data_IF_880713241911
#
_entry.id   IF_880713241911
#
_cell.length_a   1.000
_cell.length_b   1.000
_cell.length_c   1.000
_cell.angle_alpha   90.00
_cell.angle_beta   90.00
_cell.angle_gamma   90.00
#
_symmetry.space_group_name_H-M   'P 1'
#
loop_
_entity.id
_entity.type
_entity.pdbx_description
1 polymer ?
#
# COMPACT_ATOMS: atom_id res chain seq x y z
N UNK A 1 4.45 -49.40 36.18
CA UNK A 1 4.66 -48.11 34.82
C UNK A 1 3.62 -48.33 33.83
N UNK A 2 2.43 -47.52 33.56
CA UNK A 2 1.45 -47.54 32.90
C UNK A 2 1.78 -46.56 31.16
N UNK A 3 1.68 -47.66 30.66
CA UNK A 3 2.07 -47.27 28.84
C UNK A 3 0.98 -46.94 28.67
N UNK A 4 0.77 -45.17 28.53
CA UNK A 4 -0.23 -44.24 28.06
C UNK A 4 -0.76 -45.09 26.27
N UNK A 5 -2.08 -45.18 25.50
CA UNK A 5 -2.28 -45.79 24.24
C UNK A 5 -2.84 -44.63 23.42
N UNK A 6 -2.32 -44.10 22.37
CA UNK A 6 -3.14 -43.69 21.02
C UNK A 6 -2.89 -41.96 21.31
N UNK A 7 -2.14 -42.01 20.02
CA UNK A 7 -2.54 -41.09 19.12
C UNK A 7 -3.73 -40.63 19.04
N UNK A 8 -4.56 -39.79 18.89
CA UNK A 8 -6.17 -39.48 18.67
C UNK A 8 -6.25 -39.15 17.16
N UNK A 9 -7.47 -39.68 16.61
CA UNK A 9 -7.78 -39.93 15.30
C UNK A 9 -7.85 -38.78 14.14
N UNK A 10 -7.91 -38.05 15.23
CA UNK A 10 -7.79 -36.70 14.34
C UNK A 10 -6.51 -35.95 13.83
N UNK A 11 -5.42 -36.73 14.75
CA UNK A 11 -4.01 -36.62 14.32
C UNK A 11 -3.80 -37.42 12.60
N UNK A 12 -4.43 -38.73 12.33
CA UNK A 12 -4.16 -38.94 11.50
C UNK A 12 -4.70 -38.70 10.15
N UNK A 13 -6.04 -37.91 10.64
CA UNK A 13 -6.44 -37.48 9.29
C UNK A 13 -5.40 -35.69 8.82
N UNK A 14 -5.77 -35.42 9.93
CA UNK A 14 -4.42 -34.16 9.71
C UNK A 14 -3.32 -34.93 8.90
N UNK A 15 -2.86 -35.57 9.35
CA UNK A 15 -1.53 -36.37 8.61
C UNK A 15 -1.74 -36.69 7.03
N UNK A 16 -3.01 -37.18 7.05
CA UNK A 16 -3.82 -37.50 5.55
C UNK A 16 -3.72 -36.14 4.59
N UNK A 17 -4.73 -35.13 5.13
CA UNK A 17 -4.71 -33.44 4.95
C UNK A 17 -3.19 -32.91 4.38
N UNK A 18 -2.62 -33.15 5.50
CA UNK A 18 -1.29 -32.76 5.08
C UNK A 18 -0.32 -33.35 4.13
N UNK A 19 -0.57 -34.70 3.76
CA UNK A 19 0.05 -35.32 2.96
C UNK A 19 -0.42 -35.07 1.25
N UNK A 20 -2.04 -34.42 1.49
CA UNK A 20 -2.73 -34.25 0.39
C UNK A 20 -1.97 -32.78 -0.50
N UNK A 21 -1.94 -32.29 0.58
CA UNK A 21 -1.76 -30.91 0.47
C UNK A 21 0.18 -30.96 0.08
N UNK A 22 1.22 -31.47 0.39
CA UNK A 22 2.20 -31.81 -0.41
C UNK A 22 2.08 -32.45 -1.77
N UNK A 23 1.28 -33.70 -1.74
CA UNK A 23 0.72 -34.08 -3.42
C UNK A 23 0.86 -32.61 -4.24
N UNK A 24 -0.45 -32.10 -3.66
CA UNK A 24 -0.98 -30.77 -4.48
C UNK A 24 0.04 -29.98 -4.87
N UNK A 25 0.77 -29.39 -3.96
CA UNK A 25 1.63 -28.36 -4.18
C UNK A 25 3.28 -28.96 -5.02
N UNK A 26 3.20 -30.13 -5.53
CA UNK A 26 4.05 -31.20 -6.42
C UNK A 26 3.84 -30.53 -7.21
N UNK A 27 2.66 -30.83 -7.87
CA UNK A 27 1.74 -31.13 -8.39
C UNK A 27 1.85 -29.63 -9.74
N UNK A 28 1.12 -28.67 -8.23
CA UNK A 28 1.64 -27.12 -8.76
C UNK A 28 3.05 -26.85 -9.17
N UNK A 29 3.72 -27.00 -8.90
CA UNK A 29 5.18 -27.15 -8.97
C UNK A 29 5.44 -27.98 -10.38
N UNK A 30 5.10 -28.48 -10.45
CA UNK A 30 4.78 -29.27 -12.02
C UNK A 30 4.37 -28.60 -13.02
N UNK A 31 3.29 -28.27 -12.71
CA UNK A 31 2.20 -27.16 -13.93
C UNK A 31 3.09 -26.22 -14.50
N UNK A 32 3.73 -25.39 -13.05
CA UNK A 32 4.46 -24.41 -13.47
C UNK A 32 5.66 -24.52 -14.11
N UNK A 33 6.32 -25.25 -14.17
CA UNK A 33 7.77 -25.83 -14.87
C UNK A 33 7.21 -26.17 -15.99
N UNK A 34 6.33 -26.87 -16.32
CA UNK A 34 5.07 -27.12 -17.92
C UNK A 34 4.86 -25.40 -18.77
N UNK A 35 4.55 -24.61 -17.64
CA UNK A 35 4.19 -23.25 -17.78
C UNK A 35 5.14 -22.29 -18.69
N UNK A 36 6.20 -22.31 -17.67
CA UNK A 36 7.68 -21.89 -18.14
C UNK A 36 8.88 -22.43 -18.93
N UNK A 37 8.38 -23.72 -19.04
CA UNK A 37 8.63 -24.19 -21.13
C UNK A 37 7.89 -24.10 -21.93
N UNK A 38 6.45 -23.80 -21.54
CA UNK A 38 5.89 -23.54 -23.07
C UNK A 38 5.83 -22.12 -23.17
N UNK A 39 6.19 -20.68 -22.54
CA UNK A 39 5.87 -19.82 -22.52
C UNK A 39 7.99 -19.15 -23.30
N UNK A 40 8.66 -20.41 -22.54
CA UNK A 40 9.92 -20.09 -23.11
C UNK A 40 9.65 -20.70 -24.96
N UNK A 41 8.69 -21.25 -25.23
CA UNK A 41 9.18 -22.34 -26.56
C UNK A 41 8.37 -21.07 -27.50
N UNK A 42 7.47 -20.30 -27.04
CA UNK A 42 6.94 -19.31 -27.73
C UNK A 42 7.66 -18.37 -28.06
N UNK A 43 8.43 -18.02 -27.01
CA UNK A 43 8.95 -17.03 -26.65
C UNK A 43 10.38 -17.16 -28.06
N UNK A 44 10.60 -18.42 -28.21
CA UNK A 44 11.76 -18.53 -29.22
C UNK A 44 10.81 -18.32 -30.93
N UNK A 45 9.86 -18.76 -30.92
CA UNK A 45 9.08 -18.62 -32.45
C UNK A 45 8.77 -17.31 -33.06
N UNK A 46 9.08 -16.17 -32.17
CA UNK A 46 9.25 -15.00 -32.87
C UNK A 46 9.53 -14.71 -33.44
N UNK A 47 9.04 -14.15 -35.14
CA UNK A 47 9.72 -13.92 -36.44
C UNK A 47 10.56 -12.53 -36.10
N UNK A 48 11.93 -12.90 -35.90
CA UNK A 48 13.10 -12.05 -36.28
C UNK A 48 12.82 -10.92 -37.61
N UNK A 49 11.60 -10.24 -37.63
CA UNK A 49 11.78 -8.82 -38.50
C UNK A 49 13.13 -8.21 -38.62
N UNK A 50 14.05 -8.06 -39.35
CA UNK A 50 15.20 -7.46 -39.97
C UNK A 50 14.99 -5.96 -39.82
N UNK A 51 15.53 -5.15 -39.20
CA UNK A 51 16.13 -3.67 -39.59
C UNK A 51 17.14 -3.17 -39.23
N UNK A 52 18.57 -3.49 -39.50
CA UNK A 52 19.13 -2.12 -39.76
C UNK A 52 20.85 -2.60 -40.29
N UNK A 53 21.12 -1.66 -41.52
CA UNK A 53 22.68 -1.82 -41.50
C UNK A 53 23.29 -0.89 -40.99
N UNK A 54 24.60 -0.86 -40.82
CA UNK A 54 25.41 0.09 -40.67
C UNK A 54 26.96 -0.27 -40.04
N UNK A 55 27.83 -0.49 -40.63
CA UNK A 55 29.25 -1.29 -39.81
C UNK A 55 30.07 0.07 -39.56
N UNK A 56 30.68 -0.36 -38.20
CA UNK A 56 31.61 0.16 -37.84
C UNK A 56 32.80 -0.75 -37.08
N UNK A 57 34.38 -0.57 -37.61
CA UNK A 57 34.74 -1.53 -38.10
C UNK A 57 35.42 -2.42 -36.68
N UNK A 58 36.26 -3.45 -36.74
CA UNK A 58 36.80 -4.07 -36.10
C UNK A 58 38.27 -3.40 -34.93
N UNK A 59 38.50 -3.45 -33.69
CA UNK A 59 39.62 -3.46 -33.45
C UNK A 59 39.79 -4.37 -32.21
N UNK A 60 40.95 -5.36 -32.42
CA UNK A 60 41.33 -6.36 -31.48
C UNK A 60 42.03 -5.78 -29.86
N UNK A 61 41.94 -6.30 -28.72
CA UNK A 61 42.20 -5.80 -27.68
C UNK A 61 42.44 -7.01 -26.58
N UNK A 62 43.57 -8.30 -26.76
CA UNK A 62 43.81 -8.65 -25.93
C UNK A 62 44.60 -8.68 -24.50
N UNK A 63 43.99 -9.42 -23.59
CA UNK A 63 44.64 -9.51 -22.27
C UNK A 63 44.40 -8.69 -21.11
N UNK A 64 44.57 -8.94 -19.77
CA UNK A 64 44.69 -9.53 -19.16
C UNK A 64 44.22 -9.99 -18.11
N UNK A 65 44.07 -11.34 -17.33
CA UNK A 65 43.83 -11.06 -15.27
C UNK A 65 45.08 -11.08 -14.71
N UNK A 66 45.21 -10.34 -13.47
CA UNK A 66 45.64 -10.66 -12.43
C UNK A 66 44.39 -10.22 -11.31
N UNK A 67 45.00 -11.62 -10.19
CA UNK A 67 44.89 -11.48 -8.68
C UNK A 67 45.06 -10.55 -7.93
N UNK A 68 44.49 -10.14 -7.05
CA UNK A 68 44.82 -10.23 -5.64
C UNK A 68 45.36 -8.97 -4.40
N UNK A 69 44.79 -9.12 -3.40
CA UNK A 69 44.90 -8.84 -1.80
C UNK A 69 44.63 -7.14 -1.16
N UNK A 70 44.03 -7.20 -0.57
CA UNK A 70 43.94 -7.11 0.71
C UNK A 70 44.89 -5.75 1.11
N UNK A 71 44.39 -5.00 1.93
CA UNK A 71 45.04 -3.75 2.62
C UNK A 71 44.30 -2.94 3.52
N UNK A 72 44.33 -2.90 5.00
CA UNK A 72 43.49 -2.11 5.59
C UNK A 72 44.48 -0.63 5.33
N UNK A 73 43.60 0.29 6.14
CA UNK A 73 43.53 2.09 6.18
C UNK A 73 44.16 2.18 7.64
N UNK A 74 44.72 3.31 7.56
CA UNK A 74 44.66 4.29 8.71
C UNK A 74 44.02 5.47 8.03
N UNK A 75 43.20 6.51 8.51
CA UNK A 75 42.84 7.40 9.44
C UNK A 75 43.46 8.65 9.62
N UNK A 76 42.92 9.68 10.10
CA UNK A 76 43.50 10.51 10.93
C UNK A 76 44.25 11.59 9.95
N UNK A 77 44.13 13.04 10.12
CA UNK A 77 43.47 14.18 10.68
C UNK A 77 43.44 15.26 10.09
N UNK A 78 42.63 16.71 10.21
CA UNK A 78 42.62 17.93 10.54
C UNK A 78 43.46 18.67 9.97
N UNK A 79 43.59 19.99 9.45
CA UNK A 79 43.61 21.22 9.20
C UNK A 79 43.07 21.88 7.71
N UNK A 80 42.09 22.86 7.94
CA UNK A 80 42.14 24.32 8.71
C UNK A 80 42.75 24.89 7.38
N UNK A 81 42.41 26.19 6.79
CA UNK A 81 43.31 26.78 6.20
C UNK A 81 42.48 27.50 4.96
N UNK A 82 41.70 28.65 5.28
CA UNK A 82 40.78 29.75 4.52
C UNK A 82 41.94 31.08 4.47
N UNK A 83 41.88 32.17 4.01
CA UNK A 83 40.70 32.14 2.76
C UNK A 83 41.82 33.47 1.38
N UNK A 84 40.97 33.71 0.75
CA UNK A 84 41.41 35.24 -0.32
C UNK A 84 41.50 35.03 -2.05
N UNK A 85 40.74 35.32 -2.39
CA UNK A 85 40.39 35.87 -3.53
C UNK A 85 41.53 36.07 -4.83
N UNK A 86 41.39 37.19 -6.21
CA UNK A 86 39.82 36.98 -6.54
C UNK A 86 39.98 36.70 -7.81
N UNK A 87 38.68 37.28 -9.36
CA UNK A 87 38.40 37.09 -10.18
C UNK A 87 39.45 38.18 -11.26
N UNK A 88 39.82 37.83 -12.95
CA UNK A 88 39.22 39.33 -13.54
C UNK A 88 38.73 38.62 -14.66
N UNK A 89 37.56 39.36 -15.00
CA UNK A 89 37.12 39.65 -16.62
C UNK A 89 38.59 40.36 -17.11
N UNK A 90 38.35 40.02 -18.26
CA UNK A 90 37.62 41.49 -19.31
C UNK A 90 36.66 41.26 -20.21
N UNK A 91 36.47 42.50 -20.57
CA UNK A 91 35.55 42.79 -21.34
C UNK A 91 35.97 43.22 -22.84
N UNK A 92 35.29 42.99 -23.90
CA UNK A 92 35.24 43.91 -24.94
C UNK A 92 34.20 43.49 -26.19
N UNK A 93 33.66 44.72 -26.19
CA UNK A 93 32.55 44.52 -27.20
C UNK A 93 33.12 44.88 -28.88
N UNK A 94 32.77 45.40 -30.15
CA UNK A 94 31.28 45.86 -30.46
C UNK A 94 30.99 44.89 -31.91
N UNK A 95 30.46 44.98 -32.49
CA UNK A 95 29.92 45.77 -33.68
C UNK A 95 29.25 44.95 -35.08
N UNK A 96 28.35 45.67 -35.79
CA UNK A 96 28.21 46.37 -36.91
C UNK A 96 27.21 45.68 -37.96
N UNK A 97 26.14 46.67 -38.65
CA UNK A 97 25.49 46.35 -39.83
C UNK A 97 24.24 45.77 -39.91
N UNK A 98 23.29 47.02 -39.66
CA UNK A 98 22.12 46.54 -41.27
C UNK A 98 22.38 46.34 -42.29
N UNK A 99 21.79 45.98 -43.41
CA UNK A 99 20.87 46.69 -44.32
C UNK A 99 19.66 45.97 -44.84
N UNK A 100 18.82 45.94 -45.30
CA UNK A 100 18.33 46.79 -45.87
C UNK A 100 16.67 46.59 -46.73
N UNK A 101 15.69 47.48 -46.75
CA UNK A 101 14.80 47.76 -47.99
C UNK A 101 14.23 46.66 -48.85
N UNK A 102 13.05 45.69 -48.56
CA UNK A 102 12.29 46.66 -49.83
C UNK A 102 11.13 45.38 -49.90
N UNK A 103 9.42 46.24 -50.45
CA UNK A 103 9.00 46.15 -50.93
C UNK A 103 7.62 44.99 -50.81
N UNK A 104 6.36 45.17 -51.02
CA UNK A 104 5.67 44.25 -51.73
C UNK A 104 4.76 43.34 -51.58
N UNK A 105 3.10 44.22 -51.46
CA UNK A 105 2.12 43.27 -52.35
C UNK A 105 1.04 42.89 -51.26
N UNK A 106 -0.09 43.36 -50.62
CA UNK A 106 -1.29 43.07 -50.58
C UNK A 106 -2.13 42.13 -51.96
N UNK A 107 -3.05 41.11 -51.05
CA UNK A 107 -4.09 41.68 -51.79
C UNK A 107 -5.54 40.98 -50.70
N UNK A 108 -5.98 41.96 -50.74
CA UNK A 108 -7.79 41.60 -50.73
C UNK A 108 -8.29 40.72 -49.38
N UNK A 109 -8.95 41.30 -48.64
CA UNK A 109 -10.74 41.37 -48.37
C UNK A 109 -11.43 39.94 -48.32
N UNK A 110 -12.34 39.80 -47.75
CA UNK A 110 -13.75 39.68 -47.39
C UNK A 110 -14.39 39.08 -46.40
N UNK A 111 -14.57 40.33 -45.81
CA UNK A 111 -16.29 40.34 -44.65
C UNK A 111 -16.82 41.20 -45.46
N UNK A 112 -18.12 41.13 -45.21
CA UNK A 112 -19.36 40.71 -44.40
C UNK A 112 -20.60 39.55 -44.68
N UNK A 113 -21.02 39.11 -43.64
CA UNK A 113 -22.79 38.72 -43.53
C UNK A 113 -23.19 38.88 -42.64
N UNK A 114 -24.12 39.74 -42.39
CA UNK A 114 -25.27 40.33 -41.39
C UNK A 114 -26.03 39.55 -41.60
N UNK A 115 -26.52 38.75 -40.25
CA UNK A 115 -27.87 38.89 -40.02
C UNK A 115 -28.42 39.04 -38.38
N UNK A 116 -28.95 40.23 -38.63
CA UNK A 116 -29.84 40.47 -37.60
C UNK A 116 -30.85 39.72 -37.20
N UNK A 117 -32.11 39.46 -36.13
CA UNK A 117 -32.97 38.82 -35.76
C UNK A 117 -32.95 37.51 -35.07
N UNK A 118 -33.03 38.01 -34.00
CA UNK A 118 -33.92 37.23 -33.18
C UNK A 118 -34.21 37.96 -31.37
N UNK A 119 -34.24 38.89 -30.59
CA UNK A 119 -34.27 38.67 -29.34
C UNK A 119 -35.48 37.84 -28.87
N UNK A 120 -35.65 36.99 -28.34
CA UNK A 120 -36.38 36.20 -26.90
C UNK A 120 -35.56 36.54 -25.69
N UNK A 121 -36.60 37.38 -25.19
CA UNK A 121 -36.55 37.36 -23.41
C UNK A 121 -37.09 36.33 -22.95
N UNK A 122 -36.52 35.09 -22.61
CA UNK A 122 -36.94 34.16 -22.02
C UNK A 122 -36.82 34.30 -20.29
N UNK A 123 -37.57 35.05 -19.45
CA UNK A 123 -37.46 35.37 -17.83
C UNK A 123 -37.00 33.78 -17.21
N UNK A 124 -36.39 34.13 -16.19
CA UNK A 124 -35.74 33.12 -15.94
C UNK A 124 -36.72 32.37 -14.48
N UNK A 125 -36.58 30.96 -14.41
CA UNK A 125 -36.91 29.97 -14.08
C UNK A 125 -35.88 29.23 -13.21
N UNK A 126 -35.90 29.55 -11.67
CA UNK A 126 -34.88 29.26 -11.11
C UNK A 126 -34.65 27.22 -10.95
N UNK A 127 -33.80 26.81 -11.68
CA UNK A 127 -33.68 25.31 -11.65
C UNK A 127 -33.31 24.83 -10.53
N UNK A 128 -32.43 25.98 -9.72
CA UNK A 128 -32.28 25.61 -8.29
C UNK A 128 -32.85 24.81 -7.14
N UNK A 129 -34.40 25.59 -7.37
CA UNK A 129 -35.72 24.37 -5.94
C UNK A 129 -35.44 23.05 -6.32
N UNK A 130 -36.13 22.87 -7.35
CA UNK A 130 -36.05 21.72 -8.00
C UNK A 130 -35.19 20.59 -7.75
N UNK A 131 -33.96 21.11 -8.10
CA UNK A 131 -32.93 20.35 -7.90
C UNK A 131 -32.75 19.81 -6.28
N UNK A 132 -32.72 21.07 -5.67
CA UNK A 132 -32.66 21.03 -4.34
C UNK A 132 -33.74 20.07 -3.33
N UNK A 133 -34.66 19.91 -4.04
CA UNK A 133 -36.39 18.97 -3.67
C UNK A 133 -36.14 17.46 -4.38
N UNK A 134 -35.50 17.31 -5.08
CA UNK A 134 -34.91 15.91 -5.98
C UNK A 134 -33.82 15.57 -4.57
N UNK A 135 -33.12 16.27 -4.18
CA UNK A 135 -32.13 15.90 -3.56
C UNK A 135 -32.55 15.67 -1.89
N UNK A 136 -33.50 16.25 -1.34
CA UNK A 136 -34.33 15.96 -0.19
C UNK A 136 -35.29 14.93 -0.47
N UNK A 137 -35.78 14.64 -1.54
CA UNK A 137 -36.44 13.52 -1.81
C UNK A 137 -35.62 12.16 -1.58
N UNK A 138 -34.54 12.17 -2.47
CA UNK A 138 -34.38 11.25 -2.24
C UNK A 138 -32.96 11.04 -0.86
N UNK A 139 -32.95 11.74 0.03
CA UNK A 139 -32.69 11.85 0.89
C UNK A 139 -33.29 10.89 1.72
N UNK A 140 -34.97 11.89 2.32
CA UNK A 140 -35.86 10.79 3.02
C UNK A 140 -36.41 9.82 2.19
N UNK A 141 -36.24 9.24 1.52
CA UNK A 141 -35.81 8.03 1.11
C UNK A 141 -35.27 6.70 1.47
N UNK A 142 -33.59 7.39 1.51
CA UNK A 142 -32.52 6.29 1.93
C UNK A 142 -32.95 6.67 3.50
N UNK A 143 -33.30 7.32 4.11
CA UNK A 143 -33.82 7.57 6.08
C UNK A 143 -34.99 6.54 5.90
N UNK A 144 -35.68 6.26 5.27
CA UNK A 144 -36.97 5.58 5.30
C UNK A 144 -36.41 3.93 5.33
N UNK A 145 -35.02 3.58 4.44
CA UNK A 145 -34.51 1.97 4.14
C UNK A 145 -33.51 2.40 5.31
N UNK A 146 -32.97 2.65 5.71
CA UNK A 146 -31.94 2.24 7.20
C UNK A 146 -32.63 2.73 8.36
N UNK A 147 -34.31 2.46 8.73
CA UNK A 147 -34.63 2.07 10.00
C UNK A 147 -34.34 0.49 10.23
N UNK A 148 -33.98 0.23 11.09
CA UNK A 148 -33.54 -1.18 11.87
C UNK A 148 -34.94 -1.40 12.17
N UNK A 149 -35.72 -2.76 11.68
CA UNK A 149 -36.89 -3.30 12.23
C UNK A 149 -36.35 -3.75 13.86
N UNK A 150 -37.10 -2.79 14.85
CA UNK A 150 -36.82 -2.95 15.82
C UNK A 150 -37.83 -4.80 16.72
N UNK A 151 -36.71 -5.71 16.63
CA UNK A 151 -37.75 -6.69 16.94
C UNK A 151 -37.78 -7.00 18.77
N UNK A 152 -38.24 -6.27 19.64
CA UNK A 152 -38.03 -7.19 20.47
C UNK A 152 -38.56 -8.76 20.72
N UNK A 153 -37.70 -9.53 21.23
CA UNK A 153 -38.17 -10.61 22.21
C UNK A 153 -37.45 -11.63 22.70
N UNK A 154 -37.15 -11.71 24.09
CA UNK A 154 -35.75 -12.71 24.54
C UNK A 154 -36.15 -14.11 24.25
N UNK A 155 -34.80 -14.84 24.90
CA UNK A 155 -34.26 -16.38 25.12
C UNK A 155 -33.30 -16.83 24.18
N UNK A 156 -32.32 -16.59 24.65
CA UNK A 156 -31.79 -17.88 24.41
C UNK A 156 -29.95 -18.08 25.23
N UNK A 157 -30.39 -18.45 26.52
CA UNK A 157 -29.28 -18.46 27.39
C UNK A 157 -27.99 -19.66 27.45
N UNK A 158 -26.95 -19.36 27.09
CA UNK A 158 -26.04 -20.62 26.76
C UNK A 158 -25.93 -21.14 28.35
N UNK A 159 -25.50 -22.39 28.55
CA UNK A 159 -25.09 -23.13 29.81
C UNK A 159 -23.60 -22.95 29.90
N UNK A 160 -22.97 -23.25 30.93
CA UNK A 160 -21.20 -22.70 31.15
C UNK A 160 -20.91 -23.82 30.82
N UNK A 161 -19.80 -24.38 30.18
CA UNK A 161 -19.31 -25.15 30.37
C UNK A 161 -18.07 -25.69 31.76
N UNK A 162 -18.76 -26.81 32.61
CA UNK A 162 -17.32 -27.17 33.82
C UNK A 162 -18.49 -28.83 34.31
N UNK A 163 -18.34 -29.90 34.05
CA UNK A 163 -18.74 -30.92 34.94
C UNK A 163 -18.04 -31.94 33.94
N UNK A 164 -17.14 -32.81 33.87
CA UNK A 164 -16.85 -33.81 33.25
C UNK A 164 -15.93 -34.76 33.67
N UNK A 165 -15.55 -34.57 35.19
CA UNK A 165 -14.35 -35.34 35.91
C UNK A 165 -15.29 -35.44 37.55
N UNK A 166 -16.34 -36.25 37.72
CA UNK A 166 -16.35 -36.90 38.90
C UNK A 166 -16.90 -37.82 38.47
N UNK A 167 -17.27 -39.34 38.42
CA UNK A 167 -17.67 -40.65 39.15
C UNK A 167 -16.99 -41.62 39.07
N UNK A 168 -16.57 -42.33 40.13
CA UNK A 168 -16.46 -43.95 40.01
C UNK A 168 -15.31 -44.07 40.28
N UNK A 169 -14.62 -43.61 41.98
CA UNK A 169 -14.13 -44.95 42.89
C UNK A 169 -15.53 -45.77 43.49
N UNK A 170 -15.73 -46.70 43.78
CA UNK A 170 -14.95 -47.90 44.50
C UNK A 170 -15.97 -48.63 44.54
N UNK A 171 -15.49 -50.48 44.55
CA UNK A 171 -16.19 -51.79 44.84
C UNK A 171 -15.47 -52.72 44.52
N UNK A 172 -14.97 -53.65 45.46
CA UNK A 172 -14.23 -54.61 45.63
C UNK A 172 -15.15 -55.69 45.66
N UNK A 173 -14.15 -57.21 44.40
CA UNK A 173 -14.94 -58.80 44.99
C UNK A 173 -14.37 -59.63 44.08
N UNK A 174 -13.07 -60.20 44.36
CA UNK A 174 -12.94 -61.33 44.69
C UNK A 174 -12.75 -62.77 43.72
N UNK A 175 -11.90 -63.16 43.08
CA UNK A 175 -11.20 -64.46 42.29
C UNK A 175 -12.41 -65.20 41.31
N UNK A 176 -11.30 -65.38 40.37
CA UNK A 176 -10.72 -66.84 39.82
C UNK A 176 -10.14 -67.33 38.96
N UNK A 177 -8.90 -67.54 38.89
CA UNK A 177 -8.03 -68.25 37.88
C UNK A 177 -8.66 -68.79 36.35
N UNK A 178 -8.64 -68.45 35.31
CA UNK A 178 -8.36 -69.44 34.31
C UNK A 178 -7.64 -68.81 33.08
N UNK A 179 -6.03 -69.47 33.38
CA UNK A 179 -4.95 -69.32 32.45
C UNK A 179 -6.03 -69.80 31.30
N UNK A 180 -5.90 -68.89 30.10
CA UNK A 180 -6.37 -68.80 28.71
C UNK A 180 -4.94 -68.17 28.05
N UNK A 181 -4.06 -69.10 27.79
CA UNK A 181 -2.70 -69.04 26.31
C UNK A 181 -3.88 -68.22 25.46
N UNK A 182 -3.86 -66.58 25.03
CA UNK A 182 -4.28 -66.36 23.83
C UNK A 182 -2.52 -66.24 23.09
N UNK A 183 -2.61 -66.48 22.26
CA UNK A 183 -1.01 -66.22 21.41
C UNK A 183 -1.21 -64.36 21.23
N UNK A 184 -0.57 -63.78 21.90
CA UNK A 184 -0.70 -62.46 21.65
C UNK A 184 0.96 -62.44 20.46
N UNK A 185 0.02 -62.53 18.87
CA UNK A 185 0.49 -61.78 18.22
C UNK A 185 1.06 -60.62 18.57
N UNK A 186 2.19 -60.28 18.73
CA UNK A 186 2.90 -59.13 19.04
C UNK A 186 3.18 -58.47 17.40
N UNK A 187 2.54 -57.16 17.29
CA UNK A 187 2.62 -56.51 16.25
C UNK A 187 4.36 -56.80 16.47
N UNK A 188 5.02 -56.82 14.94
CA UNK A 188 6.22 -56.64 15.08
C UNK A 188 6.57 -55.27 14.58
N UNK A 189 7.46 -54.59 16.00
CA UNK A 189 7.61 -53.03 16.24
C UNK A 189 8.83 -53.30 14.72
N UNK A 190 8.50 -52.35 13.89
CA UNK A 190 9.53 -51.62 12.57
C UNK A 190 11.10 -51.61 13.41
N UNK A 191 11.36 -51.89 12.46
CA UNK A 191 13.17 -52.54 13.02
C UNK A 191 13.89 -50.92 12.56
N UNK A 192 13.30 -50.39 13.28
CA UNK A 192 13.47 -48.71 13.59
C UNK A 192 13.62 -48.54 15.28
N UNK A 193 12.95 -49.40 15.91
CA UNK A 193 13.28 -49.27 17.17
C UNK A 193 14.20 -50.64 18.05
N UNK A 194 15.03 -51.03 17.01
CA UNK A 194 15.73 -52.12 17.54
C UNK A 194 17.17 -51.77 17.80
N UNK A 195 16.95 -50.08 17.77
CA UNK A 195 18.76 -49.22 17.92
C UNK A 195 18.41 -48.99 19.40
N UNK A 196 19.32 -49.98 20.41
CA UNK A 196 19.42 -49.83 21.72
C UNK A 196 20.13 -49.02 22.46
N UNK A 197 20.69 -47.52 21.69
CA UNK A 197 21.27 -46.29 22.14
C UNK A 197 20.80 -45.60 21.30
N UNK A 198 20.29 -44.10 21.57
CA UNK A 198 20.12 -42.60 21.32
C UNK A 198 21.05 -42.38 20.27
N UNK A 199 22.39 -42.52 20.37
CA UNK A 199 23.63 -42.40 19.28
C UNK A 199 23.50 -42.78 17.84
N UNK A 200 22.98 -44.60 18.09
CA UNK A 200 22.86 -45.21 16.94
C UNK A 200 21.88 -44.62 16.26
N UNK A 201 20.36 -44.69 16.95
CA UNK A 201 19.51 -43.89 15.88
C UNK A 201 19.92 -42.64 15.50
N UNK A 202 20.69 -41.58 16.06
CA UNK A 202 20.88 -40.14 15.48
C UNK A 202 21.50 -40.52 14.44
N UNK A 203 22.75 -41.54 14.43
CA UNK A 203 23.44 -41.92 12.83
C UNK A 203 22.62 -42.29 11.87
N UNK A 204 21.70 -43.09 12.67
CA UNK A 204 21.08 -43.48 11.05
C UNK A 204 19.97 -42.56 10.47
N UNK A 205 19.27 -42.08 11.68
CA UNK A 205 19.06 -40.66 11.04
C UNK A 205 19.58 -39.31 10.28
N UNK A 206 20.90 -39.51 10.50
CA UNK A 206 21.62 -38.43 9.95
C UNK A 206 21.86 -39.05 8.57
N UNK A 207 22.58 -40.45 8.42
CA UNK A 207 22.80 -41.04 6.82
C UNK A 207 21.26 -40.86 6.17
N UNK A 208 19.98 -41.30 6.92
CA UNK A 208 19.11 -41.18 6.04
C UNK A 208 18.84 -39.75 5.67
N UNK A 209 18.68 -38.52 6.25
CA UNK A 209 18.57 -37.34 5.77
C UNK A 209 19.63 -36.89 4.95
N UNK A 210 20.87 -37.57 4.98
CA UNK A 210 22.32 -36.64 4.28
C UNK A 210 21.76 -38.06 2.70
N UNK A 211 21.10 -39.29 2.69
CA UNK A 211 20.91 -39.59 1.48
C UNK A 211 19.40 -38.88 1.03
N UNK A 212 18.66 -38.40 1.42
CA UNK A 212 17.60 -37.75 1.30
C UNK A 212 18.02 -36.38 0.46
N UNK A 213 19.02 -35.81 1.22
CA UNK A 213 19.45 -34.72 0.90
C UNK A 213 19.79 -34.39 -0.51
N UNK A 214 20.69 -35.86 -0.98
CA UNK A 214 21.55 -36.21 -2.01
C UNK A 214 20.56 -36.31 -3.08
N UNK A 215 19.17 -37.07 -2.97
CA UNK A 215 18.57 -37.70 -3.67
C UNK A 215 17.41 -36.27 -4.42
N UNK A 216 17.22 -35.32 -3.13
CA UNK A 216 16.84 -33.96 -3.82
C UNK A 216 18.01 -32.95 -4.21
N UNK A 217 18.51 -33.30 -4.54
CA UNK A 217 20.22 -32.51 -5.42
C UNK A 217 20.23 -31.05 -3.94
N UNK A 218 19.64 -31.36 -2.85
CA UNK A 218 20.20 -29.90 -1.89
C UNK A 218 21.63 -29.61 -1.65
N UNK A 219 22.07 -28.60 -2.03
CA UNK A 219 23.51 -28.38 -1.60
C UNK A 219 23.44 -26.93 -0.68
N UNK A 220 24.46 -26.58 0.24
CA UNK A 220 24.64 -25.27 0.65
C UNK A 220 24.03 -24.93 1.58
N UNK A 221 23.21 -24.01 1.64
CA UNK A 221 22.87 -23.43 2.92
C UNK A 221 21.33 -24.41 3.02
N UNK A 222 20.70 -25.20 1.98
CA UNK A 222 19.54 -26.14 2.12
C UNK A 222 19.95 -27.12 3.16
N UNK A 223 21.13 -27.47 2.47
CA UNK A 223 21.05 -29.07 2.89
C UNK A 223 22.04 -28.39 4.47
N UNK A 224 22.72 -27.78 4.88
CA UNK A 224 22.86 -27.72 6.25
C UNK A 224 21.53 -27.47 6.96
N UNK A 225 20.68 -26.70 6.26
CA UNK A 225 19.12 -26.48 7.41
C UNK A 225 18.75 -28.01 7.45
N UNK A 226 18.22 -28.73 6.54
CA UNK A 226 17.72 -30.36 6.63
C UNK A 226 18.44 -30.80 8.08
N UNK A 227 19.82 -30.88 7.63
CA UNK A 227 20.67 -31.74 8.45
C UNK A 227 20.56 -31.18 9.91
N UNK A 228 20.63 -29.81 10.01
CA UNK A 228 20.70 -28.79 11.05
C UNK A 228 18.82 -29.23 11.84
N UNK A 229 17.85 -29.02 11.26
CA UNK A 229 16.45 -29.69 11.77
C UNK A 229 16.28 -31.43 11.81
N UNK A 230 17.15 -32.35 10.88
CA UNK A 230 17.49 -33.86 11.44
C UNK A 230 18.29 -33.93 12.86
N UNK A 231 19.03 -32.83 13.44
CA UNK A 231 19.90 -33.40 14.53
C UNK A 231 18.93 -33.01 15.83
N UNK A 232 18.27 -31.97 15.48
CA UNK A 232 17.44 -31.23 16.79
C UNK A 232 16.15 -32.28 17.51
N UNK A 233 16.21 -31.64 18.46
CA UNK A 233 15.51 -32.56 19.15
C UNK A 233 13.73 -32.64 18.99
N UNK A 234 13.10 -34.20 19.45
CA UNK A 234 11.75 -33.95 19.08
C UNK A 234 10.62 -32.51 19.06
N UNK A 235 11.32 -31.86 20.44
CA UNK A 235 10.00 -30.95 20.43
C UNK A 235 10.46 -29.71 19.71
N UNK A 236 11.84 -29.51 19.56
CA UNK A 236 12.41 -28.10 18.40
C UNK A 236 11.81 -28.60 17.24
N UNK A 237 12.12 -30.14 16.81
CA UNK A 237 11.20 -30.28 15.41
C UNK A 237 9.80 -29.94 15.47
N UNK A 238 9.19 -30.58 16.36
CA UNK A 238 7.71 -30.44 16.53
C UNK A 238 7.31 -28.24 16.37
N UNK A 239 8.45 -27.98 16.81
CA UNK A 239 7.96 -26.34 16.99
C UNK A 239 8.73 -25.68 15.71
N UNK A 240 9.01 -26.68 14.97
CA UNK A 240 10.18 -25.83 13.27
C UNK A 240 8.89 -26.14 12.62
N UNK A 241 8.31 -27.63 13.00
CA UNK A 241 6.96 -27.64 11.76
C UNK A 241 5.92 -27.07 12.08
N UNK A 242 5.30 -26.64 13.37
CA UNK A 242 4.16 -25.75 13.78
C UNK A 242 4.15 -24.68 12.96
N UNK A 243 5.62 -23.79 13.38
CA UNK A 243 5.96 -22.51 12.72
C UNK A 243 6.03 -22.62 10.82
N UNK A 244 6.74 -23.19 10.57
CA UNK A 244 6.49 -23.50 8.86
C UNK A 244 5.14 -23.72 8.46
N UNK A 245 4.25 -24.34 8.96
CA UNK A 245 2.80 -24.64 8.81
C UNK A 245 2.43 -23.34 9.25
N UNK A 246 2.38 -22.45 10.11
CA UNK A 246 2.01 -21.22 10.56
C UNK A 246 1.98 -20.14 8.89
N UNK A 247 3.78 -20.35 9.04
CA UNK A 247 4.05 -19.32 7.87
C UNK A 247 3.48 -19.77 6.25
N UNK A 248 3.33 -20.75 5.86
CA UNK A 248 2.83 -21.71 4.88
C UNK A 248 1.45 -20.84 4.65
N UNK A 249 0.58 -21.28 5.92
CA UNK A 249 -0.85 -20.80 5.63
C UNK A 249 -0.80 -19.08 5.77
N UNK A 250 -0.16 -18.37 6.58
CA UNK A 250 -0.02 -16.96 6.19
C UNK A 250 0.98 -16.64 4.66
N UNK A 251 1.56 -17.15 4.18
CA UNK A 251 1.66 -16.98 2.82
C UNK A 251 0.87 -17.16 1.72
N UNK A 252 0.20 -18.16 2.19
CA UNK A 252 -1.20 -18.56 0.85
C UNK A 252 -2.41 -17.57 1.52
N UNK A 253 -2.63 -16.79 2.71
CA UNK A 253 -3.43 -16.11 2.94
C UNK A 253 -2.95 -14.57 2.04
N UNK A 254 -2.02 -14.47 2.64
CA UNK A 254 -1.26 -13.42 1.59
C UNK A 254 -1.27 -13.15 0.08
N UNK A 255 -1.04 -14.96 -0.42
CA UNK A 255 -1.69 -14.40 -2.29
C UNK A 255 -2.45 -13.21 -2.69
N UNK A 256 -3.78 -13.52 -2.45
CA UNK A 256 -4.81 -12.28 -2.61
C UNK A 256 -4.39 -11.11 -2.32
N UNK A 257 -3.90 -10.94 -1.41
CA UNK A 257 -3.46 -9.44 -0.96
C UNK A 257 -2.23 -9.17 -2.03
N UNK A 258 -1.11 -9.67 -2.27
CA UNK A 258 -0.26 -9.72 -3.55
C UNK A 258 -0.84 -9.83 -4.80
N UNK A 259 -1.58 -10.40 -4.95
CA UNK A 259 -2.66 -10.12 -6.24
C UNK A 259 -3.20 -9.21 -6.48
N UNK A 260 -4.03 -8.52 -5.18
CA UNK A 260 -4.82 -7.33 -5.26
C UNK A 260 -3.87 -6.15 -5.48
N UNK A 261 -2.44 -6.27 -4.92
CA UNK A 261 -1.58 -4.92 -4.92
C UNK A 261 -0.90 -4.96 -6.41
N UNK A 262 -1.25 -6.17 -6.97
CA UNK A 262 -0.31 -6.34 -8.39
C UNK A 262 -1.77 -5.59 -9.56
N UNK A 263 -2.54 -5.75 -9.10
CA UNK A 263 -4.04 -5.50 -10.16
C UNK A 263 -4.04 -3.86 -10.77
N UNK A 264 -4.79 -4.10 -11.58
CA UNK A 264 -4.99 -2.63 -12.25
C UNK A 264 -6.14 -1.72 -11.09
N UNK A 265 -7.25 -2.77 -10.00
CA UNK A 265 -7.69 -2.33 -9.29
C UNK A 265 -7.06 -1.03 -8.15
N UNK A 266 -6.24 -1.98 -7.21
CA UNK A 266 -5.31 -1.29 -6.51
C UNK A 266 -4.73 -0.03 -7.50
N UNK A 267 -3.68 -0.08 -8.46
CA UNK A 267 -2.86 0.69 -8.89
C UNK A 267 -3.80 1.89 -9.88
N UNK A 268 -4.48 1.75 -10.10
CA UNK A 268 -5.43 2.80 -10.85
C UNK A 268 -6.75 3.50 -9.98
N UNK A 269 -7.37 2.70 -9.16
CA UNK A 269 -8.08 3.43 -8.14
C UNK A 269 -8.12 3.18 -7.11
N UNK A 270 -7.72 2.53 -5.97
CA UNK A 270 -7.43 2.41 -4.55
C UNK A 270 -6.23 3.51 -4.50
N UNK A 271 -5.20 4.01 -5.34
CA UNK A 271 -4.50 4.60 -5.07
C UNK A 271 -5.39 5.85 -5.18
N UNK A 272 -5.99 6.10 -6.55
CA UNK A 272 -6.55 7.32 -6.49
C UNK A 272 -7.13 7.66 -5.71
N UNK A 273 -8.23 7.04 -4.75
CA UNK A 273 -9.13 7.20 -3.49
C UNK A 273 -7.83 7.93 -2.44
N UNK A 274 -6.73 6.77 -2.02
CA UNK A 274 -5.32 7.58 -1.35
C UNK A 274 -5.15 8.87 -1.53
N UNK A 275 -4.77 9.17 -2.93
CA UNK A 275 -4.38 10.73 -3.61
C UNK A 275 -5.63 11.82 -3.11
N UNK A 276 -7.18 11.09 -3.67
CA UNK A 276 -8.00 11.90 -3.01
C UNK A 276 -8.33 12.40 -1.87
N UNK A 277 -7.96 11.18 -0.70
CA UNK A 277 -8.50 11.95 0.22
C UNK A 277 -6.97 12.56 1.03
N UNK A 278 -5.96 12.11 0.25
CA UNK A 278 -4.38 13.38 0.64
C UNK A 278 -4.95 14.70 0.42
N UNK A 279 -5.49 15.25 -0.70
CA UNK A 279 -5.78 16.48 -1.27
C UNK A 279 -6.97 16.98 -0.86
N UNK A 280 -7.52 16.60 -0.68
CA UNK A 280 -9.26 16.78 0.07
C UNK A 280 -9.44 18.21 0.59
N UNK A 281 -9.95 19.01 0.45
CA UNK A 281 -10.26 20.27 1.30
C UNK A 281 -10.26 20.28 2.99
N UNK A 282 -10.82 19.19 3.55
CA UNK A 282 -11.17 19.14 4.68
C UNK A 282 -10.07 18.16 5.31
N UNK A 283 -9.54 17.49 4.88
CA UNK A 283 -8.46 16.63 5.39
C UNK A 283 -7.78 17.65 6.63
N UNK A 284 -7.83 16.73 7.95
CA UNK A 284 -6.89 17.74 9.56
C UNK A 284 -6.08 16.66 9.77
N UNK A 285 -5.32 15.93 8.89
CA UNK A 285 -3.75 15.50 9.66
C UNK A 285 -3.65 15.12 8.05
N UNK A 286 -2.15 15.31 7.98
CA UNK A 286 -1.88 14.62 6.64
C UNK A 286 -0.94 13.13 6.66
N UNK A 287 0.03 13.05 8.23
CA UNK A 287 0.04 11.70 8.23
C UNK A 287 0.02 10.53 9.08
N UNK A 288 -0.54 10.77 10.70
CA UNK A 288 -1.81 9.71 11.03
C UNK A 288 -2.99 9.90 10.89
N UNK A 289 -3.43 10.71 11.13
CA UNK A 289 -4.81 10.78 11.15
C UNK A 289 -5.50 10.23 9.88
N UNK A 290 -4.99 10.54 8.91
CA UNK A 290 -4.62 10.25 6.87
C UNK A 290 -4.41 8.31 7.16
N UNK A 291 -3.49 8.51 7.89
CA UNK A 291 -3.78 7.04 7.64
C UNK A 291 -4.28 6.15 8.38
N UNK A 292 -4.99 6.14 9.31
CA UNK A 292 -5.84 5.97 10.40
C UNK A 292 -7.54 5.65 9.92
N UNK A 293 -7.74 6.76 8.90
CA UNK A 293 -9.18 7.35 8.32
C UNK A 293 -8.88 6.01 7.29
N UNK A 294 -7.72 6.15 6.06
CA UNK A 294 -7.63 5.22 5.34
C UNK A 294 -7.77 3.91 5.43
N UNK A 295 -7.42 3.34 7.12
CA UNK A 295 -7.20 2.06 7.63
C UNK A 295 -8.88 2.03 7.80
N UNK A 296 -9.29 2.45 8.90
CA UNK A 296 -11.07 2.30 8.58
C UNK A 296 -11.69 2.20 7.89
N UNK A 297 -11.35 3.37 6.29
CA UNK A 297 -12.37 3.22 5.20
C UNK A 297 -12.36 1.98 4.24
N UNK A 298 -11.46 2.02 4.43
CA UNK A 298 -10.81 0.20 3.57
C UNK A 298 -11.87 -0.35 4.23
N UNK A 299 -12.03 -0.83 5.60
CA UNK A 299 -12.62 -1.51 6.12
C UNK A 299 -13.98 -1.79 6.08
N UNK A 300 -14.46 -0.32 6.14
CA UNK A 300 -16.13 -0.22 6.12
C UNK A 300 -16.15 -0.13 4.79
N UNK A 301 -15.63 0.30 4.11
CA UNK A 301 -16.11 0.63 2.56
C UNK A 301 -15.12 0.10 1.56
N UNK A 302 -14.64 -1.69 1.88
CA UNK A 302 -13.87 -2.06 0.95
C UNK A 302 -14.25 -2.18 -0.58
N UNK A 303 -15.82 -2.58 -0.61
CA UNK A 303 -15.83 -2.45 -2.15
C UNK A 303 -15.36 -1.15 -2.68
N UNK A 304 -15.79 -0.03 -2.31
CA UNK A 304 -15.19 1.37 -2.91
C UNK A 304 -13.64 1.33 -3.24
N UNK A 305 -13.02 0.52 -2.53
CA UNK A 305 -11.51 -0.27 -2.48
C UNK A 305 -11.22 -0.86 -3.69
N UNK A 306 -12.50 -1.33 -4.56
CA UNK A 306 -12.60 -2.97 -5.02
C UNK A 306 -11.24 -4.06 -4.35
N UNK A 307 -11.59 -4.06 -3.16
CA UNK A 307 -10.92 -4.84 -2.02
C UNK A 307 -11.92 -6.34 -1.78
N UNK A 308 -11.52 -7.83 -1.82
CA UNK A 308 -12.02 -8.50 -1.87
C UNK A 308 -12.28 -8.54 -0.12
N UNK A 309 -13.83 -9.05 0.43
CA UNK A 309 -13.81 -9.21 1.75
C UNK A 309 -13.12 -9.86 2.21
N UNK A 310 -12.47 -11.17 1.72
CA UNK A 310 -11.69 -12.07 2.28
C UNK A 310 -10.32 -11.47 3.08
N UNK A 311 -9.86 -10.23 2.05
CA UNK A 311 -8.55 -9.72 2.39
C UNK A 311 -9.06 -8.73 3.72
N UNK A 312 -9.98 -8.40 3.70
CA UNK A 312 -10.23 -7.40 5.22
C UNK A 312 -10.94 -8.46 6.50
N UNK A 313 -11.41 -9.36 6.06
CA UNK A 313 -11.74 -10.28 7.52
C UNK A 313 -10.47 -10.99 8.07
N UNK A 314 -9.73 -11.37 7.01
CA UNK A 314 -8.19 -11.84 7.73
C UNK A 314 -7.16 -10.90 8.12
N UNK A 315 -6.87 -10.78 9.23
CA UNK A 315 -6.12 -9.90 10.27
C UNK A 315 -4.85 -10.23 9.25
N UNK A 316 -3.95 -10.85 9.33
CA UNK A 316 -2.76 -11.11 8.39
C UNK A 316 -2.52 -10.20 7.20
N UNK A 317 -3.42 -10.55 6.42
CA UNK A 317 -3.79 -9.91 5.49
C UNK A 317 -4.46 -8.16 5.37
N UNK A 318 -5.19 -8.26 6.26
CA UNK A 318 -5.40 -6.58 6.68
C UNK A 318 -3.91 -5.67 6.75
N UNK A 319 -3.08 -6.14 7.72
CA UNK A 319 -1.75 -5.75 8.69
C UNK A 319 -0.50 -5.92 7.01
N UNK A 320 -0.99 -6.55 6.17
CA UNK A 320 -0.06 -6.52 5.00
C UNK A 320 -0.47 -5.49 4.20
N UNK A 321 -1.82 -5.34 3.76
CA UNK A 321 -2.31 -4.47 2.71
C UNK A 321 -2.06 -2.67 3.38
N UNK A 322 -2.31 -2.52 4.60
CA UNK A 322 -2.23 -1.52 5.86
C UNK A 322 -0.97 -1.39 5.23
N UNK A 323 0.05 -1.89 5.53
CA UNK A 323 1.74 -1.49 5.89
C UNK A 323 2.00 -1.07 3.97
N UNK A 324 1.22 -1.95 2.98
CA UNK A 324 1.29 -1.12 2.06
C UNK A 324 0.89 0.06 1.27
N UNK A 325 -0.20 0.38 2.07
CA UNK A 325 -1.23 1.81 2.20
C UNK A 325 -0.37 2.98 2.56
N UNK A 326 0.14 2.74 3.74
CA UNK A 326 1.32 3.22 4.45
C UNK A 326 2.29 4.05 3.48
N UNK A 327 3.29 2.93 3.16
CA UNK A 327 4.24 2.90 2.00
C UNK A 327 3.73 4.05 0.78
N UNK A 328 2.58 3.82 0.50
CA UNK A 328 2.07 4.60 -0.93
C UNK A 328 1.99 6.21 -0.58
N UNK A 329 1.15 6.18 0.79
CA UNK A 329 1.02 7.08 1.80
C UNK A 329 2.45 8.56 1.43
N UNK A 330 3.47 7.86 2.24
CA UNK A 330 4.07 7.85 2.29
C UNK A 330 5.41 8.99 0.75
N UNK A 331 4.91 7.79 0.00
CA UNK A 331 5.71 8.17 -1.37
C UNK A 331 4.46 9.51 -2.33
N UNK A 332 3.40 8.90 -2.10
CA UNK A 332 2.48 10.25 -2.75
C UNK A 332 2.68 11.65 -1.72
N UNK A 333 2.66 11.50 -0.75
CA UNK A 333 3.29 12.97 0.11
C UNK A 333 4.92 13.52 -0.29
N UNK A 334 6.01 12.35 -0.53
CA UNK A 334 6.91 12.94 -1.28
C UNK A 334 7.09 13.70 -2.50
N UNK A 335 6.19 13.06 -3.65
CA UNK A 335 6.02 13.53 -4.74
C UNK A 335 5.09 15.04 -4.49
N UNK A 336 4.27 15.12 -3.99
CA UNK A 336 3.62 16.41 -3.38
C UNK A 336 4.61 17.21 -3.30
N UNK A 337 5.89 16.70 -1.85
CA UNK A 337 6.48 17.84 -1.80
C UNK A 337 7.46 18.35 -2.47
N UNK A 338 7.41 17.20 -3.20
CA UNK A 338 8.59 18.30 -4.40
C UNK A 338 8.53 18.67 -5.53
N UNK A 339 6.99 18.74 -5.92
CA UNK A 339 6.28 19.40 -6.72
C UNK A 339 6.45 20.86 -5.69
N UNK A 340 5.62 20.93 -4.80
CA UNK A 340 5.51 22.22 -3.57
C UNK A 340 7.23 23.07 -3.88
N UNK A 341 7.86 22.26 -3.63
CA UNK A 341 9.44 22.95 -3.87
C UNK A 341 9.56 23.47 -5.00
N UNK A 342 9.60 22.41 -6.19
CA UNK A 342 9.31 23.58 -7.48
C UNK A 342 8.62 24.33 -7.70
N UNK A 343 7.49 24.69 -7.01
CA UNK A 343 6.20 26.02 -7.38
C UNK A 343 6.56 27.09 -6.23
N UNK A 344 6.93 26.45 -5.44
CA UNK A 344 8.14 28.03 -4.32
C UNK A 344 9.45 28.44 -4.84
N UNK A 345 10.01 27.67 -5.90
CA UNK A 345 11.64 28.31 -6.71
C UNK A 345 10.66 29.03 -7.51
N UNK A 346 9.74 28.68 -8.32
CA UNK A 346 9.48 29.24 -9.44
C UNK A 346 8.16 30.07 -9.11
N UNK A 347 7.60 30.33 -8.40
CA UNK A 347 6.44 31.35 -8.08
C UNK A 347 5.02 30.68 -9.00
N UNK A 348 4.99 29.67 -8.74
CA UNK A 348 3.38 28.83 -9.52
C UNK A 348 2.23 29.62 -9.02
N UNK A 349 1.55 29.84 -10.08
CA UNK A 349 0.13 30.51 -9.46
C UNK A 349 -0.77 28.85 -9.43
N UNK A 350 -1.70 29.00 -8.01
CA UNK A 350 -2.56 28.00 -7.56
C UNK A 350 -2.87 26.97 -8.37
N UNK A 351 -3.45 27.58 -9.67
CA UNK A 351 -4.18 26.23 -10.36
C UNK A 351 -2.85 25.84 -11.05
N UNK A 352 -1.74 25.90 -11.59
CA UNK A 352 -0.53 25.56 -12.11
C UNK A 352 0.01 24.30 -10.50
N UNK A 353 0.16 24.60 -9.61
CA UNK A 353 0.07 23.92 -8.68
C UNK A 353 -0.74 23.10 -8.51
N UNK A 354 -2.19 23.16 -8.29
CA UNK A 354 -2.71 21.99 -8.47
C UNK A 354 -3.15 21.07 -9.68
N UNK A 355 -2.55 21.26 -11.17
CA UNK A 355 -2.27 20.59 -11.88
C UNK A 355 -1.50 19.40 -11.80
N UNK A 356 -0.15 19.88 -11.22
CA UNK A 356 0.91 19.11 -10.63
C UNK A 356 0.80 18.29 -9.94
N UNK A 357 -0.35 19.11 -8.73
CA UNK A 357 -0.35 17.38 -7.40
C UNK A 357 -1.37 17.40 -7.62
N UNK A 358 -2.61 17.62 -8.07
CA UNK A 358 -3.84 16.59 -8.15
C UNK A 358 -4.22 16.09 -9.34
N UNK A 359 -4.22 14.48 -9.35
CA UNK A 359 -4.62 13.60 -10.95
C UNK A 359 -6.10 14.18 -11.43
N UNK A 360 -5.90 14.24 -12.35
CA UNK A 360 -6.81 14.79 -13.78
C UNK A 360 -8.03 13.98 -13.14
N UNK A 361 -8.08 13.28 -12.77
CA UNK A 361 -9.82 12.23 -12.67
C UNK A 361 -10.44 13.08 -11.38
N UNK A 362 -9.63 13.72 -10.52
CA UNK A 362 -10.47 14.52 -9.42
C UNK A 362 -10.91 16.10 -9.56
N UNK A 363 -12.21 16.28 -9.55
CA UNK A 363 -12.89 17.34 -9.65
C UNK A 363 -11.64 18.22 -8.53
N UNK A 364 -11.32 19.64 -9.04
CA UNK A 364 -10.47 20.91 -8.53
C UNK A 364 -11.70 21.89 -8.24
N UNK A 365 -12.30 21.58 -7.07
CA UNK A 365 -12.96 22.97 -6.27
C UNK A 365 -12.27 23.70 -5.49
N UNK A 366 -13.01 25.17 -5.53
CA UNK A 366 -13.09 26.62 -4.94
C UNK A 366 -11.74 26.33 -3.62
N UNK A 367 -12.57 24.82 -2.87
CA UNK A 367 -12.17 24.76 -1.39
C UNK A 367 -10.62 24.04 -1.51
N UNK A 368 -10.35 23.29 -2.71
CA UNK A 368 -9.41 22.38 -2.93
C UNK A 368 -8.01 24.14 -3.49
N UNK A 369 -8.16 24.60 -3.78
CA UNK A 369 -7.66 25.66 -4.35
C UNK A 369 -7.13 26.81 -2.73
N UNK A 370 -8.18 27.38 -1.89
CA UNK A 370 -8.28 27.83 -0.82
C UNK A 370 -7.45 26.86 0.46
N UNK A 371 -7.65 25.56 0.34
CA UNK A 371 -6.83 24.68 1.46
C UNK A 371 -5.06 24.54 0.95
N UNK A 372 -4.70 24.28 -0.12
CA UNK A 372 -3.54 24.25 -1.12
C UNK A 372 -2.75 25.34 -1.08
N UNK A 373 -3.26 26.66 -1.53
CA UNK A 373 -2.95 27.66 -1.14
C UNK A 373 -2.46 28.21 -0.03
N UNK A 374 -3.06 27.71 1.45
CA UNK A 374 -2.56 27.53 2.53
C UNK A 374 -1.90 26.73 2.94
N UNK A 375 -1.46 25.40 2.64
CA UNK A 375 -0.14 24.37 2.78
C UNK A 375 0.89 24.95 1.72
N UNK A 376 0.92 25.82 0.68
CA UNK A 376 1.99 25.80 0.14
C UNK A 376 2.52 27.36 0.90
N UNK A 377 1.69 28.48 1.47
CA UNK A 377 2.33 29.06 2.09
C UNK A 377 3.25 28.64 3.68
N UNK A 378 1.84 27.55 3.90
CA UNK A 378 3.37 26.96 5.19
C UNK A 378 4.02 26.22 4.64
N UNK A 379 4.32 25.74 3.38
CA UNK A 379 5.60 25.29 3.05
C UNK A 379 6.93 26.57 2.67
N UNK A 380 6.33 27.32 2.27
CA UNK A 380 7.11 28.06 2.15
C UNK A 380 7.89 28.91 3.72
N UNK A 381 6.85 29.22 4.63
CA UNK A 381 7.68 29.80 5.86
C UNK A 381 8.57 28.45 6.17
N UNK A 382 7.77 27.22 6.56
CA UNK A 382 8.84 26.18 6.86
C UNK A 382 10.52 25.76 6.15
N UNK A 383 10.05 25.96 4.55
CA UNK A 383 11.46 26.36 3.77
C UNK A 383 12.24 27.24 4.54
N UNK A 384 11.76 28.59 4.81
CA UNK A 384 12.95 29.91 5.02
C UNK A 384 13.14 29.19 6.36
N UNK A 385 12.95 28.53 7.35
CA UNK A 385 12.83 28.73 8.59
C UNK A 385 13.59 27.42 9.01
N UNK A 386 13.74 26.49 7.92
CA UNK A 386 14.29 24.68 8.20
C UNK A 386 15.34 24.97 7.07
N UNK A 387 16.69 24.23 7.16
CA UNK A 387 17.69 23.74 6.40
C UNK A 387 17.09 22.30 5.72
N UNK A 388 15.91 21.52 6.71
CA UNK A 388 15.65 20.47 6.09
C UNK A 388 14.39 19.89 6.00
N UNK A 389 13.52 19.71 5.08
CA UNK A 389 12.33 19.96 4.89
C UNK A 389 11.52 18.59 5.13
N UNK A 390 12.16 17.45 5.26
CA UNK A 390 11.93 16.18 5.97
C UNK A 390 10.98 15.82 6.49
N UNK A 391 10.87 16.97 8.13
CA UNK A 391 9.51 16.79 8.51
C UNK A 391 8.63 17.72 8.06
N UNK A 392 8.10 18.06 7.13
CA UNK A 392 7.09 19.27 6.74
C UNK A 392 6.09 18.45 7.27
N UNK A 393 5.72 17.35 6.81
CA UNK A 393 4.29 17.31 6.89
C UNK A 393 3.78 16.98 8.35
N UNK A 394 4.59 16.50 9.12
CA UNK A 394 4.20 16.45 10.92
C UNK A 394 4.57 17.65 11.30
N UNK A 395 5.13 18.78 10.75
CA UNK A 395 5.19 20.06 11.21
C UNK A 395 3.73 20.94 10.74
N UNK A 396 2.91 20.25 9.63
CA UNK A 396 1.71 20.55 9.02
C UNK A 396 1.08 20.55 9.94
N UNK A 397 0.88 18.99 10.55
CA UNK A 397 0.13 18.54 11.24
C UNK A 397 0.25 18.79 12.21
N UNK A 398 0.81 19.68 13.40
CA UNK A 398 0.99 20.58 14.21
C UNK A 398 0.71 21.51 14.06
N UNK A 399 0.63 22.48 13.27
CA UNK A 399 0.15 24.00 12.76
C UNK A 399 -1.34 23.68 12.83
N UNK A 400 -1.88 22.55 11.95
CA UNK A 400 -3.30 22.33 11.94
C UNK A 400 -3.95 22.37 13.34
N UNK A 401 -3.36 21.42 14.12
CA UNK A 401 -3.85 21.23 15.60
C UNK A 401 -4.07 22.18 16.27
N UNK A 402 -2.79 22.92 16.32
CA UNK A 402 -2.46 24.12 16.98
C UNK A 402 -3.81 25.67 16.76
N UNK A 403 -3.94 25.61 15.04
CA UNK A 403 -4.70 26.53 14.64
C UNK A 403 -6.08 26.35 15.51
N UNK A 404 -6.34 24.93 15.27
CA UNK A 404 -8.08 24.49 16.00
C UNK A 404 -8.09 24.72 17.17
N UNK A 405 -7.16 24.41 18.16
CA UNK A 405 -6.88 23.83 19.49
C UNK A 405 -6.99 25.54 20.12
N UNK A 406 -6.70 26.41 19.23
CA UNK A 406 -6.89 27.88 19.55
C UNK A 406 -7.87 28.24 18.84
N UNK A 407 -8.58 27.74 18.28
CA UNK A 407 -10.13 28.23 17.63
C UNK A 407 -11.04 27.39 18.98
N UNK A 408 -10.69 26.47 19.53
CA UNK A 408 -12.19 25.94 20.61
C UNK A 408 -11.55 26.70 21.73
N UNK A 409 -10.42 27.13 22.10
CA UNK A 409 -10.28 27.77 23.24
C UNK A 409 -11.10 29.15 23.11
N UNK A 410 -10.71 29.79 22.15
CA UNK A 410 -11.08 31.40 22.11
C UNK A 410 -12.70 32.00 21.25
N UNK A 411 -12.81 30.84 20.44
CA UNK A 411 -14.31 30.93 20.32
C UNK A 411 -15.65 29.87 20.09
N UNK A 412 -15.93 29.84 21.64
CA UNK A 412 -17.05 28.67 21.81
C UNK A 412 -17.87 28.07 20.79
N UNK A 413 -18.51 29.52 20.05
CA UNK A 413 -19.14 28.98 19.25
C UNK A 413 -19.07 27.93 17.60
N UNK A 414 -19.36 26.77 17.49
CA UNK A 414 -18.90 25.91 16.43
C UNK A 414 -18.74 26.96 14.93
N UNK A 415 -20.78 26.97 14.95
CA UNK A 415 -20.76 27.94 13.54
C UNK A 415 -19.63 28.83 13.29
N UNK A 416 -19.37 30.05 14.54
CA UNK A 416 -18.15 31.30 13.97
C UNK A 416 -16.67 30.39 13.87
N UNK A 417 -16.48 29.65 14.71
CA UNK A 417 -15.48 28.47 14.53
C UNK A 417 -15.30 27.83 12.80
N UNK A 418 -16.18 27.27 12.31
CA UNK A 418 -15.83 26.91 11.15
C UNK A 418 -15.98 28.12 9.89
N UNK A 419 -16.85 29.21 9.99
CA UNK A 419 -16.54 30.26 9.91
C UNK A 419 -15.19 30.87 9.72
N UNK A 420 -14.65 31.35 11.10
CA UNK A 420 -12.90 31.49 10.85
C UNK A 420 -12.07 30.82 10.65
N UNK A 421 -12.77 30.01 10.48
CA UNK A 421 -11.59 28.68 9.68
C UNK A 421 -11.26 28.30 8.37
N UNK A 422 -12.91 28.69 7.77
CA UNK A 422 -13.15 28.84 6.42
C UNK A 422 -12.59 30.22 5.68
N UNK A 423 -12.26 31.10 6.44
CA UNK A 423 -11.72 32.83 6.36
C UNK A 423 -10.10 32.51 6.23
N UNK A 424 -9.51 31.85 7.06
CA UNK A 424 -7.63 31.36 7.00
C UNK A 424 -7.78 31.32 5.33
N UNK A 425 -8.33 30.13 5.39
CA UNK A 425 -8.08 29.94 3.72
C UNK A 425 -8.54 30.34 2.50
N UNK A 426 -9.56 31.02 3.11
CA UNK A 426 -9.82 32.06 2.25
C UNK A 426 -8.48 33.09 1.83
N UNK A 427 -7.96 33.75 2.87
CA UNK A 427 -7.09 34.95 3.29
C UNK A 427 -5.76 34.20 2.61
N UNK A 428 -5.82 32.88 2.34
CA UNK A 428 -4.31 32.30 1.97
C UNK A 428 -4.20 32.45 0.27
N UNK A 429 -5.28 32.37 -0.02
CA UNK A 429 -6.07 31.98 -1.79
C UNK A 429 -5.52 33.47 -1.85
N UNK A 430 -6.19 34.58 -1.49
CA UNK A 430 -6.28 36.21 -1.65
C UNK A 430 -4.35 36.08 -1.41
N UNK A 431 -3.83 36.55 -0.47
CA UNK A 431 -2.73 36.53 -0.45
C UNK A 431 -1.95 36.17 -1.78
N UNK A 432 -1.87 34.41 -1.86
CA UNK A 432 -1.45 33.72 -2.67
C UNK A 432 -1.33 34.50 -4.32
N UNK A 433 -3.00 34.28 -4.80
CA UNK A 433 -3.15 35.35 -5.75
C UNK A 433 -2.57 36.44 -6.23
N UNK A 434 -2.86 37.71 -4.62
CA UNK A 434 -1.76 38.55 -4.94
C UNK A 434 -0.49 38.83 -5.52
N UNK A 435 0.06 37.74 -4.74
CA UNK A 435 1.79 37.41 -5.04
C UNK A 435 2.25 36.82 -6.46
N UNK A 436 1.39 35.80 -6.82
CA UNK A 436 1.48 35.12 -8.17
C UNK A 436 -0.11 34.68 -8.89
N UNK A 437 -0.50 35.99 -9.65
CA UNK A 437 -1.10 35.98 -10.32
C UNK A 437 -1.68 35.08 -11.05
N UNK A 438 -3.32 34.76 -11.53
CA UNK A 438 -3.34 33.57 -12.44
C UNK A 438 -3.13 33.59 -13.73
N UNK A 439 -1.96 32.63 -14.09
CA UNK A 439 -1.26 32.74 -15.49
C UNK A 439 -2.16 31.73 -16.07
N UNK A 440 -2.82 30.74 -15.62
CA UNK A 440 -3.33 29.51 -16.15
C UNK A 440 -4.58 29.39 -15.28
N UNK A 441 -5.76 29.44 -16.79
CA UNK A 441 -6.84 29.30 -16.64
C UNK A 441 -7.06 28.01 -15.39
N UNK A 442 -8.14 28.24 -14.50
CA UNK A 442 -8.92 27.08 -13.55
C UNK A 442 -8.67 25.97 -14.52
N UNK A 443 -9.08 24.18 -13.87
CA UNK A 443 -9.14 23.45 -14.51
C UNK A 443 -10.34 23.61 -14.64
N UNK A 444 -10.84 22.97 -15.89
CA UNK A 444 -12.55 23.00 -16.44
C UNK A 444 -13.18 21.86 -15.50
N UNK A 445 -14.62 22.71 -14.65
CA UNK A 445 -15.36 21.81 -14.04
C UNK A 445 -16.15 20.24 -14.82
N UNK A 446 -15.86 19.82 -14.35
CA UNK A 446 -15.96 18.02 -14.54
C UNK A 446 -17.01 17.80 -13.32
N UNK A 447 -18.03 17.21 -13.85
CA UNK A 447 -19.25 16.79 -12.41
C UNK A 447 -18.20 15.75 -11.76
N UNK A 448 -18.67 16.15 -10.14
CA UNK A 448 -17.78 15.52 -9.09
C UNK A 448 -18.18 14.05 -9.47
N UNK A 449 -16.98 13.04 -9.56
CA UNK A 449 -17.15 11.78 -9.35
C UNK A 449 -17.85 10.93 -8.13
N UNK A 450 -18.38 10.08 -7.87
CA UNK A 450 -19.61 9.92 -7.01
C UNK A 450 -18.35 9.33 -6.20
N UNK A 451 -17.41 8.50 -6.37
CA UNK A 451 -16.54 7.77 -5.53
C UNK A 451 -15.55 8.79 -4.47
N UNK A 452 -15.29 10.27 -5.38
CA UNK A 452 -14.88 11.54 -4.84
C UNK A 452 -15.20 11.90 -3.62
N UNK A 453 -16.67 12.72 -4.22
CA UNK A 453 -18.03 12.57 -3.28
C UNK A 453 -17.76 12.08 -1.50
N UNK A 454 -18.11 10.79 -2.08
CA UNK A 454 -18.04 9.77 -0.68
C UNK A 454 -16.70 9.60 0.09
N UNK A 455 -15.68 10.18 -0.79
CA UNK A 455 -14.28 9.86 0.24
C UNK A 455 -14.06 10.67 1.05
N UNK A 456 -14.35 12.28 0.51
CA UNK A 456 -14.51 13.63 1.18
C UNK A 456 -15.43 13.57 2.43
N UNK A 457 -16.54 13.13 1.77
CA UNK A 457 -18.02 12.92 2.93
C UNK A 457 -17.45 12.20 4.28
N UNK A 458 -16.53 10.95 3.89
CA UNK A 458 -16.71 9.64 4.91
C UNK A 458 -14.72 10.66 5.89
N UNK A 459 -14.22 11.21 5.15
CA UNK A 459 -12.94 11.95 5.82
C UNK A 459 -13.68 12.81 6.90
N UNK A 460 -14.45 13.88 6.26
CA UNK A 460 -15.08 14.62 6.74
C UNK A 460 -15.87 14.43 7.87
N UNK A 461 -16.89 13.43 7.72
CA UNK A 461 -17.47 12.20 9.54
C UNK A 461 -16.59 11.84 9.82
N UNK A 462 -15.54 11.49 9.36
CA UNK A 462 -14.26 10.30 10.19
C UNK A 462 -13.39 11.81 11.32
N UNK A 463 -13.51 13.02 10.69
CA UNK A 463 -12.61 14.25 11.38
C UNK A 463 -13.94 15.10 12.11
N UNK A 464 -14.69 14.92 12.27
CA UNK A 464 -16.11 15.02 13.27
C UNK A 464 -15.91 14.75 14.40
N UNK A 465 -15.56 15.32 15.61
CA UNK A 465 -15.70 15.23 16.70
C UNK A 465 -17.25 15.50 17.71
#
# INVERSE_FOLDING_TARGET
MVVPPFFPKASREQARHTGLLLLQAQNDEKNQKKADAAEKILASEAPKNTLTGLGIAHTRGRGGKTRGRRGRPPANSHALGAPDEPDPQPDLAPGIAMPGVLNGEQPDQQEPVVLEGQQVALEGQPLAPEAIRRRREMEEQQEQAQQPIETNDEEDSLPPANRLFADLTEGDGRERSRELETSSRRRRRSASMDLNTPEERQRKYGCFTESECDRFSLRGSRRSLVMDFAKSDSHEKMITIMAFLQRRETEQANVQVHAYLASGAFKAHALLLFYTALVAPHNKGYVNSLGTFIEHDMVCNYALYKIDKSIVEDSDSRVLLNSQMRINLATSRHKIKDKLDAAVEKGYCINQILVDIIPKKIEVTVEHRRRWAWVVAQYRKYKADSRNTSNFWRELDRTLNKTEDNLIEHVPDKRVRDETRAQIYINALEDHEKEYPNQVPAPEKVDTPSWQIMVERNLDKYHTF
#
